data_IF_746976492100
#
_entry.id   IF_746976492100
#
_cell.length_a   1.000
_cell.length_b   1.000
_cell.length_c   1.000
_cell.angle_alpha   90.00
_cell.angle_beta   90.00
_cell.angle_gamma   90.00
#
_symmetry.space_group_name_H-M   'P 1'
#
loop_
_entity.id
_entity.type
_entity.pdbx_description
1 polymer ?
#
# COMPACT_ATOMS: atom_id res chain seq x y z
N UNK A 1 38.05 -17.29 7.78
CA UNK A 1 36.82 -17.89 8.26
C UNK A 1 35.89 -16.84 8.26
N UNK A 2 35.40 -15.77 7.56
CA UNK A 2 34.09 -14.83 7.90
C UNK A 2 33.13 -15.99 7.88
N UNK A 3 31.84 -15.85 8.73
CA UNK A 3 30.52 -16.31 8.38
C UNK A 3 29.63 -15.53 7.56
N UNK A 4 29.23 -15.14 7.21
CA UNK A 4 27.87 -14.49 6.41
C UNK A 4 26.80 -14.43 7.49
N UNK A 5 26.61 -13.55 7.96
CA UNK A 5 25.01 -13.30 8.69
C UNK A 5 24.43 -12.80 7.94
N UNK A 6 23.77 -13.09 7.39
CA UNK A 6 22.58 -12.85 6.01
C UNK A 6 21.12 -12.89 7.21
N UNK A 7 20.79 -11.79 7.36
CA UNK A 7 19.38 -11.63 8.54
C UNK A 7 18.34 -10.91 7.35
N UNK A 8 17.68 -11.64 6.28
CA UNK A 8 16.61 -11.03 5.76
C UNK A 8 15.79 -10.46 6.66
N UNK A 9 15.38 -9.43 6.64
CA UNK A 9 14.06 -8.75 7.10
C UNK A 9 13.33 -8.65 5.97
N UNK A 10 12.28 -9.11 5.29
CA UNK A 10 11.69 -8.61 4.12
C UNK A 10 10.45 -8.51 4.72
N UNK A 11 10.07 -7.14 4.88
CA UNK A 11 8.55 -6.28 4.74
C UNK A 11 8.14 -6.13 3.66
N UNK A 12 7.03 -7.82 3.31
CA UNK A 12 6.52 -8.30 2.54
C UNK A 12 5.07 -8.13 2.94
N UNK A 13 4.53 -7.62 2.26
CA UNK A 13 3.73 -7.67 0.82
C UNK A 13 4.59 -8.29 -0.18
N UNK A 14 5.03 -9.82 0.33
CA UNK A 14 5.70 -10.72 -0.69
C UNK A 14 7.24 -10.77 -0.96
N UNK A 15 7.62 -11.64 0.33
CA UNK A 15 8.69 -12.86 -0.51
C UNK A 15 8.85 -13.83 1.22
N UNK A 16 8.39 -14.35 0.95
CA UNK A 16 9.30 -15.56 1.66
C UNK A 16 10.49 -16.67 0.20
N UNK A 17 11.11 -16.23 0.03
CA UNK A 17 12.22 -17.92 0.32
C UNK A 17 11.93 -18.49 0.83
N UNK A 18 11.47 -19.78 0.58
CA UNK A 18 11.71 -21.14 1.02
C UNK A 18 13.12 -21.49 0.97
N UNK A 19 14.08 -21.55 1.93
CA UNK A 19 14.71 -22.48 2.46
C UNK A 19 14.85 -23.48 2.28
N UNK A 20 14.66 -24.87 1.27
CA UNK A 20 14.39 -26.11 2.03
C UNK A 20 15.08 -26.69 3.25
N UNK A 21 14.69 -26.83 4.43
CA UNK A 21 15.14 -27.12 5.27
C UNK A 21 14.22 -28.18 5.65
N UNK A 22 14.63 -29.65 5.51
CA UNK A 22 14.16 -31.22 5.47
C UNK A 22 12.85 -30.86 6.24
N UNK A 23 11.79 -31.32 5.62
CA UNK A 23 10.81 -31.54 5.91
C UNK A 23 10.99 -33.04 6.76
N UNK A 24 10.33 -33.75 7.42
CA UNK A 24 10.40 -34.69 8.38
C UNK A 24 8.79 -35.24 7.88
N UNK A 25 8.66 -36.15 6.93
CA UNK A 25 7.75 -36.76 6.31
C UNK A 25 6.78 -37.45 7.24
N UNK A 26 6.94 -37.41 8.61
CA UNK A 26 6.08 -38.30 9.41
C UNK A 26 5.29 -37.27 9.81
N UNK A 27 4.65 -35.98 10.30
CA UNK A 27 3.12 -35.25 9.88
C UNK A 27 2.65 -35.47 9.16
N UNK A 28 1.65 -36.25 9.20
CA UNK A 28 0.29 -37.01 8.20
C UNK A 28 -0.54 -35.62 8.83
N UNK A 29 -0.38 -34.11 7.80
CA UNK A 29 -1.41 -33.06 8.24
C UNK A 29 -2.66 -33.80 8.21
N UNK A 30 -3.89 -34.22 8.99
CA UNK A 30 -5.24 -34.39 8.83
C UNK A 30 -5.45 -32.86 7.91
N UNK A 31 -7.09 -33.70 7.37
CA UNK A 31 -7.54 -32.57 6.61
C UNK A 31 -7.77 -31.42 6.90
N UNK A 32 -7.59 -30.12 6.45
CA UNK A 32 -7.75 -28.61 7.12
C UNK A 32 -8.92 -28.26 7.40
N UNK A 33 -10.06 -29.37 7.93
CA UNK A 33 -11.60 -29.31 8.31
C UNK A 33 -12.01 -29.68 9.88
N UNK A 34 -11.01 -29.40 10.21
CA UNK A 34 -11.22 -29.02 11.80
C UNK A 34 -10.78 -27.48 11.78
N UNK A 35 -11.98 -26.52 11.25
CA UNK A 35 -12.03 -25.17 12.36
C UNK A 35 -11.24 -24.67 13.43
N UNK A 36 -10.64 -25.78 14.45
CA UNK A 36 -9.91 -25.46 15.21
C UNK A 36 -8.67 -25.42 15.00
N UNK A 37 -8.31 -26.42 14.09
CA UNK A 37 -6.31 -26.08 13.39
C UNK A 37 -6.17 -24.46 13.00
N UNK A 38 -6.84 -24.46 12.11
CA UNK A 38 -6.59 -22.91 11.38
C UNK A 38 -6.76 -21.83 12.35
N UNK A 39 -8.12 -22.49 13.78
CA UNK A 39 -8.00 -21.27 15.13
C UNK A 39 -6.56 -21.01 15.40
N UNK A 40 -5.60 -22.33 16.07
CA UNK A 40 -4.54 -22.48 16.38
C UNK A 40 -3.52 -21.77 16.16
N UNK A 41 -3.62 -22.39 14.88
CA UNK A 41 -2.43 -21.82 13.58
C UNK A 41 -2.96 -20.27 14.12
N UNK A 42 -3.71 -19.33 13.64
CA UNK A 42 -3.46 -17.77 13.56
C UNK A 42 -3.21 -17.82 14.90
N UNK A 43 -3.86 -18.32 15.73
CA UNK A 43 -3.27 -17.72 17.35
C UNK A 43 -1.77 -18.10 17.94
N UNK A 44 -1.65 -19.02 17.38
CA UNK A 44 0.11 -19.00 17.82
C UNK A 44 1.17 -18.61 16.92
N UNK A 45 0.68 -18.37 15.56
CA UNK A 45 1.37 -16.88 14.64
C UNK A 45 1.23 -15.77 15.73
N UNK A 46 0.35 -15.14 15.56
CA UNK A 46 -0.04 -14.23 16.72
C UNK A 46 0.73 -13.98 17.82
N UNK A 47 1.07 -14.96 19.03
CA UNK A 47 1.56 -15.50 20.14
C UNK A 47 3.18 -15.34 19.91
N UNK A 48 3.52 -15.79 19.23
CA UNK A 48 4.81 -16.22 18.45
C UNK A 48 5.59 -14.99 18.11
N UNK A 49 4.94 -14.14 17.27
CA UNK A 49 5.45 -13.12 16.07
C UNK A 49 4.81 -11.91 16.25
N UNK A 50 3.85 -11.55 17.02
CA UNK A 50 3.12 -10.18 16.89
C UNK A 50 4.39 -9.46 17.55
N UNK A 51 4.88 -8.42 16.79
CA UNK A 51 5.77 -6.96 17.16
C UNK A 51 5.59 -6.91 18.90
N UNK A 52 4.74 -6.76 19.54
CA UNK A 52 4.39 -6.16 20.77
C UNK A 52 4.14 -7.62 22.08
N UNK A 53 5.51 -7.88 22.10
CA UNK A 53 4.80 -8.78 23.69
C UNK A 53 3.97 -8.91 24.52
N UNK A 54 3.37 -7.25 24.87
CA UNK A 54 2.35 -7.09 25.36
C UNK A 54 0.91 -7.13 24.24
N UNK A 55 1.03 -7.17 23.57
CA UNK A 55 -0.17 -7.25 22.60
C UNK A 55 -0.98 -5.77 22.35
N UNK A 56 0.03 -4.79 22.31
CA UNK A 56 -0.58 -3.61 22.53
C UNK A 56 -1.44 -3.12 23.82
N UNK A 57 -1.45 -4.28 24.92
CA UNK A 57 -1.83 -3.72 26.26
C UNK A 57 -3.46 -4.94 26.28
N UNK A 58 -3.83 -6.18 25.23
CA UNK A 58 -4.34 -6.93 25.26
C UNK A 58 -4.21 -8.13 25.65
N UNK A 59 -4.88 -8.95 26.58
CA UNK A 59 -5.37 -9.84 27.59
C UNK A 59 -5.01 -10.98 26.09
N UNK A 60 -3.89 -11.74 25.60
CA UNK A 60 -3.98 -12.35 24.17
C UNK A 60 -4.66 -13.58 24.75
N UNK A 61 -4.50 -14.31 25.75
CA UNK A 61 -4.65 -15.36 26.27
C UNK A 61 -6.47 -15.46 26.97
N UNK A 62 -6.68 -14.39 27.08
CA UNK A 62 -8.39 -14.04 27.49
C UNK A 62 -8.62 -14.80 26.09
N UNK A 63 -8.71 -13.73 25.31
CA UNK A 63 -8.74 -13.87 23.24
C UNK A 63 -9.25 -15.69 23.29
N UNK A 64 -7.72 -16.10 23.57
CA UNK A 64 -7.81 -17.19 22.95
C UNK A 64 -9.22 -18.28 23.78
N UNK A 65 -9.42 -17.69 25.18
CA UNK A 65 -10.40 -18.35 25.91
C UNK A 65 -11.97 -18.05 25.43
N UNK A 66 -11.97 -16.91 24.93
CA UNK A 66 -13.41 -16.44 24.05
C UNK A 66 -13.84 -17.09 23.17
N UNK A 67 -12.58 -16.78 21.92
CA UNK A 67 -12.97 -16.89 20.49
C UNK A 67 -12.65 -18.61 20.22
N UNK A 68 -12.00 -19.15 20.91
CA UNK A 68 -12.02 -21.16 20.46
C UNK A 68 -13.31 -21.34 20.37
N UNK A 69 -14.05 -21.56 21.18
CA UNK A 69 -15.15 -21.99 21.56
C UNK A 69 -16.37 -21.33 20.19
N UNK A 70 -16.44 -20.24 20.18
CA UNK A 70 -16.79 -19.74 18.39
C UNK A 70 -16.46 -20.29 17.34
N UNK A 71 -14.83 -20.09 17.26
CA UNK A 71 -14.77 -20.72 16.12
C UNK A 71 -15.03 -22.36 15.98
N UNK A 72 -14.91 -22.83 16.86
CA UNK A 72 -15.05 -24.38 17.16
C UNK A 72 -17.04 -24.64 16.62
N UNK A 73 -17.77 -24.03 16.14
CA UNK A 73 -19.21 -23.87 16.15
C UNK A 73 -19.00 -22.87 15.09
N UNK A 74 -18.19 -22.57 14.59
CA UNK A 74 -18.72 -21.59 13.09
C UNK A 74 -19.11 -22.52 11.64
N UNK A 75 -20.34 -21.97 11.50
CA UNK A 75 -21.32 -22.41 10.75
C UNK A 75 -20.14 -22.97 9.22
N UNK A 76 -19.46 -22.16 8.64
CA UNK A 76 -19.26 -21.99 7.75
C UNK A 76 -17.49 -21.33 8.12
N UNK A 77 -16.50 -21.52 6.56
CA UNK A 77 -15.34 -20.81 6.64
C UNK A 77 -15.47 -19.57 6.73
N UNK A 78 -16.30 -18.74 6.11
CA UNK A 78 -16.58 -17.65 5.75
C UNK A 78 -16.65 -17.05 7.43
N UNK A 79 -17.63 -17.47 7.71
CA UNK A 79 -18.20 -17.21 9.57
C UNK A 79 -16.71 -17.63 10.60
N UNK A 80 -16.31 -18.40 10.18
CA UNK A 80 -14.20 -18.86 11.18
C UNK A 80 -13.44 -17.55 10.93
N UNK A 81 -13.03 -17.63 9.03
CA UNK A 81 -12.24 -16.09 8.97
C UNK A 81 -12.72 -14.43 9.59
N UNK A 82 -14.14 -14.68 9.08
CA UNK A 82 -14.88 -13.38 9.81
C UNK A 82 -14.52 -13.28 11.73
N UNK A 83 -14.55 -14.52 12.39
CA UNK A 83 -14.01 -14.24 13.99
C UNK A 83 -13.01 -14.25 13.58
N UNK A 84 -11.85 -14.83 13.07
CA UNK A 84 -10.39 -14.73 13.20
C UNK A 84 -9.94 -13.28 12.57
N UNK A 85 -10.49 -12.62 12.10
CA UNK A 85 -10.38 -11.25 11.40
C UNK A 85 -11.21 -10.07 13.12
N UNK A 86 -12.34 -10.42 13.45
CA UNK A 86 -12.63 -9.99 14.15
C UNK A 86 -11.66 -9.54 15.35
N UNK A 87 -10.97 -11.20 16.14
CA UNK A 87 -10.16 -11.30 17.00
C UNK A 87 -8.64 -10.45 16.62
N UNK A 88 -7.96 -10.51 15.38
CA UNK A 88 -7.44 -9.80 14.89
C UNK A 88 -6.62 -8.34 15.10
N UNK A 89 -8.39 -8.04 15.02
CA UNK A 89 -8.83 -6.75 14.86
C UNK A 89 -8.64 -6.01 16.06
N UNK A 90 -8.87 -6.66 17.35
CA UNK A 90 -8.79 -6.66 18.70
C UNK A 90 -6.99 -5.88 19.22
N UNK A 91 -6.19 -6.01 18.43
CA UNK A 91 -5.18 -5.61 18.50
C UNK A 91 -4.58 -4.19 18.02
N UNK A 92 -5.22 -3.98 17.26
CA UNK A 92 -5.83 -2.65 16.73
C UNK A 92 -4.03 -2.03 16.11
N UNK A 93 -3.60 -2.72 15.23
CA UNK A 93 -2.32 -3.40 14.08
C UNK A 93 -2.93 -3.11 12.83
N UNK A 94 -2.32 -2.06 12.21
CA UNK A 94 -1.95 -2.26 10.82
C UNK A 94 -1.46 -3.53 10.26
N UNK A 95 -1.59 -3.77 9.01
CA UNK A 95 -1.02 -5.59 8.27
C UNK A 95 -1.73 -6.32 9.24
N UNK A 96 -2.50 -6.58 9.29
CA UNK A 96 -2.97 -7.93 10.39
C UNK A 96 -4.58 -8.37 9.77
N UNK A 97 -4.30 -9.35 9.23
CA UNK A 97 -5.60 -10.18 8.62
C UNK A 97 -5.57 -11.71 8.41
N UNK A 98 -6.15 -12.03 7.89
CA UNK A 98 -5.96 -13.81 7.61
C UNK A 98 -7.81 -13.74 6.48
N UNK A 99 -7.18 -14.61 5.43
CA UNK A 99 -8.18 -15.02 4.44
C UNK A 99 -7.66 -16.28 3.70
N UNK A 100 -8.48 -17.11 2.75
CA UNK A 100 -8.11 -18.07 1.65
C UNK A 100 -7.16 -16.36 0.79
N UNK A 101 -6.51 -17.66 -0.06
CA UNK A 101 -5.65 -16.96 -0.83
C UNK A 101 -6.37 -15.93 -2.14
N UNK A 102 -8.16 -16.73 -2.78
CA UNK A 102 -8.33 -16.07 -3.27
C UNK A 102 -8.88 -14.70 -2.73
N UNK A 103 -9.35 -14.68 -1.31
CA UNK A 103 -9.42 -13.87 -0.63
C UNK A 103 -8.66 -12.70 -1.00
N UNK A 104 -7.84 -13.08 -0.19
CA UNK A 104 -6.56 -11.65 -0.36
C UNK A 104 -6.52 -11.27 -1.63
N UNK A 105 -6.60 -12.08 -2.78
CA UNK A 105 -6.59 -12.03 -4.06
C UNK A 105 -7.69 -10.87 -4.54
N UNK A 106 -8.71 -10.71 -4.25
CA UNK A 106 -9.64 -10.22 -4.19
C UNK A 106 -9.83 -8.68 -3.33
N UNK A 107 -8.92 -8.56 -2.25
CA UNK A 107 -8.71 -7.73 -1.31
C UNK A 107 -7.63 -7.13 -1.35
N UNK A 108 -6.70 -7.06 -2.16
CA UNK A 108 -5.39 -6.62 -2.04
C UNK A 108 -5.78 -5.06 -3.04
N UNK A 109 -4.35 -4.36 -2.87
CA UNK A 109 -4.47 -2.66 -3.81
C UNK A 109 -5.25 -3.10 -5.09
N UNK A 110 -5.94 -2.23 -6.14
CA UNK A 110 -6.23 -2.57 -7.63
C UNK A 110 -5.15 -2.42 -7.89
N UNK A 111 -4.49 -0.88 -7.50
CA UNK A 111 -3.15 -0.57 -8.06
C UNK A 111 -2.35 -1.62 -8.74
N UNK A 112 -2.00 -2.54 -7.87
CA UNK A 112 -1.25 -3.64 -8.06
C UNK A 112 -1.41 -4.49 -8.44
N UNK A 113 -2.60 -5.02 -8.41
CA UNK A 113 -2.85 -6.58 -8.48
C UNK A 113 -4.15 -6.39 -9.68
N UNK A 114 -5.04 -5.69 -10.24
CA UNK A 114 -5.60 -5.98 -10.51
C UNK A 114 -5.33 -5.93 -12.95
N UNK A 115 -5.92 -7.14 -12.57
CA UNK A 115 -6.11 -7.64 -14.21
C UNK A 115 -6.44 -6.38 -15.09
N UNK A 116 -7.19 -5.68 -14.90
CA UNK A 116 -8.17 -4.71 -15.96
C UNK A 116 -8.16 -3.10 -15.52
N UNK A 117 -8.27 -2.12 -15.76
CA UNK A 117 -8.43 -0.98 -15.51
C UNK A 117 -8.83 -0.39 -16.87
N UNK A 118 -10.06 1.32 -16.04
CA UNK A 118 -10.80 1.54 -17.38
C UNK A 118 -10.20 2.95 -17.52
N UNK A 119 -8.91 3.00 -16.72
CA UNK A 119 -8.17 4.27 -16.60
C UNK A 119 -8.53 5.40 -16.15
N UNK A 120 -8.79 5.70 -14.87
CA UNK A 120 -9.38 6.10 -14.03
C UNK A 120 -8.40 5.99 -12.59
N UNK A 121 -8.04 7.34 -12.07
CA UNK A 121 -7.88 7.29 -10.73
C UNK A 121 -8.71 8.54 -10.13
N UNK A 122 -8.96 7.71 -8.96
CA UNK A 122 -10.08 9.11 -8.31
C UNK A 122 -9.91 9.04 -6.57
N UNK A 123 -10.32 10.30 -6.08
CA UNK A 123 -10.49 10.59 -4.43
C UNK A 123 -11.58 10.94 -4.19
N UNK A 124 -11.80 10.83 -2.89
CA UNK A 124 -13.16 11.27 -1.85
C UNK A 124 -12.77 12.63 -1.69
N UNK A 125 -12.78 13.76 -2.29
CA UNK A 125 -12.82 15.31 -2.40
C UNK A 125 -14.04 15.64 -2.00
N UNK A 126 -14.28 16.18 -0.99
CA UNK A 126 -15.47 17.19 -0.52
C UNK A 126 -16.89 16.36 -0.52
N UNK A 127 -16.49 15.21 0.02
CA UNK A 127 -17.30 13.79 0.22
C UNK A 127 -18.12 13.87 -0.76
N UNK A 128 -17.59 13.26 -2.30
CA UNK A 128 -18.32 13.31 -3.59
C UNK A 128 -16.79 12.17 -4.23
N UNK A 129 -17.06 11.21 -5.21
CA UNK A 129 -16.19 10.77 -5.76
C UNK A 129 -15.42 11.46 -7.20
N UNK A 130 -14.55 12.29 -6.72
CA UNK A 130 -13.37 12.87 -8.02
C UNK A 130 -12.91 12.38 -8.68
N UNK A 131 -12.99 12.27 -10.03
CA UNK A 131 -11.90 11.96 -11.19
C UNK A 131 -10.36 12.50 -10.85
N UNK A 132 -9.74 12.44 -10.38
CA UNK A 132 -8.04 13.17 -9.66
C UNK A 132 -7.54 13.27 -11.42
N UNK A 133 -7.53 11.43 -12.03
CA UNK A 133 -6.79 11.62 -13.31
C UNK A 133 -7.35 10.52 -14.06
N UNK A 134 -7.49 10.96 -15.84
CA UNK A 134 -7.37 9.74 -17.35
C UNK A 134 -6.33 9.74 -17.35
N UNK A 135 -6.22 8.07 -17.95
CA UNK A 135 -5.20 8.11 -18.68
C UNK A 135 -5.38 8.18 -20.26
N UNK A 136 -4.63 8.90 -20.43
CA UNK A 136 -4.38 8.73 -22.12
C UNK A 136 -4.62 7.82 -23.20
N UNK A 137 -5.87 7.54 -23.82
CA UNK A 137 -6.25 6.82 -24.70
C UNK A 137 -6.93 5.61 -24.25
N UNK A 138 -7.56 5.64 -22.68
CA UNK A 138 -7.67 4.77 -22.09
C UNK A 138 -9.47 4.61 -22.04
N UNK A 139 -10.39 3.70 -21.87
CA UNK A 139 -11.69 4.16 -22.02
C UNK A 139 -12.26 5.04 -21.38
N UNK A 140 -11.91 5.49 -20.17
CA UNK A 140 -12.36 6.32 -19.66
C UNK A 140 -11.85 7.72 -20.55
N UNK A 141 -10.65 7.76 -21.09
CA UNK A 141 -10.55 9.50 -22.01
C UNK A 141 -11.40 9.46 -23.26
N UNK A 142 -11.00 8.27 -24.13
CA UNK A 142 -12.67 7.58 -25.46
C UNK A 142 -13.65 8.19 -25.16
N UNK A 143 -14.22 7.93 -23.78
CA UNK A 143 -15.36 8.44 -23.53
C UNK A 143 -15.85 9.80 -23.01
N UNK A 144 -14.94 10.57 -22.97
CA UNK A 144 -14.91 12.11 -23.07
C UNK A 144 -14.54 12.44 -21.47
N UNK A 145 -14.15 11.41 -20.11
CA UNK A 145 -13.96 12.07 -19.26
C UNK A 145 -12.84 12.67 -18.70
N UNK A 146 -12.83 13.51 -17.71
CA UNK A 146 -11.94 14.25 -17.50
C UNK A 146 -11.44 14.55 -15.76
N UNK A 147 -10.31 15.14 -15.41
CA UNK A 147 -10.06 15.29 -14.21
C UNK A 147 -11.46 16.36 -13.50
N UNK A 148 -11.71 16.05 -12.16
CA UNK A 148 -12.60 17.30 -11.69
C UNK A 148 -14.17 16.61 -11.96
N UNK A 149 -14.54 15.52 -12.71
CA UNK A 149 -15.65 14.72 -12.93
C UNK A 149 -16.35 14.22 -11.80
N UNK A 150 -17.02 14.50 -11.42
CA UNK A 150 -17.94 13.69 -10.08
C UNK A 150 -18.39 12.34 -10.76
N UNK A 151 -18.16 11.10 -9.87
CA UNK A 151 -18.67 10.12 -9.87
C UNK A 151 -19.59 10.01 -8.82
N UNK A 152 -20.72 10.05 -9.41
CA UNK A 152 -22.42 9.63 -8.39
C UNK A 152 -22.94 8.16 -8.21
N UNK A 153 -22.54 7.65 -9.72
CA UNK A 153 -22.60 6.18 -9.47
C UNK A 153 -21.61 5.14 -10.42
N UNK A 154 -21.43 3.86 -9.49
CA UNK A 154 -20.46 2.88 -10.59
C UNK A 154 -21.47 1.52 -10.14
N UNK A 155 -21.97 0.78 -11.15
CA UNK A 155 -22.65 -0.53 -11.07
C UNK A 155 -23.68 0.12 -10.39
N UNK A 156 -24.88 1.12 -10.58
CA UNK A 156 -25.59 1.67 -9.41
C UNK A 156 -25.22 1.87 -8.38
N UNK A 157 -24.34 2.24 -7.53
CA UNK A 157 -23.69 2.35 -6.38
C UNK A 157 -23.30 3.25 -6.16
N UNK A 158 -23.90 4.25 -5.28
CA UNK A 158 -23.37 5.49 -4.85
C UNK A 158 -22.61 5.74 -3.85
N UNK A 159 -21.62 6.63 -3.03
CA UNK A 159 -20.53 7.14 -2.11
C UNK A 159 -21.37 6.55 -1.17
N UNK A 160 -22.66 6.43 -0.65
CA UNK A 160 -23.24 6.16 0.67
C UNK A 160 -23.25 4.39 1.09
N UNK A 161 -23.29 3.94 -0.01
CA UNK A 161 -23.54 2.92 -0.58
C UNK A 161 -21.83 2.05 -0.18
N UNK A 162 -20.98 2.33 -0.93
CA UNK A 162 -19.53 2.40 -0.35
C UNK A 162 -19.36 2.38 0.70
N UNK A 163 -19.63 3.37 1.21
CA UNK A 163 -19.49 4.04 2.69
C UNK A 163 -20.20 2.55 3.89
N UNK A 164 -20.96 2.79 3.10
CA UNK A 164 -22.06 0.91 3.88
C UNK A 164 -21.21 -0.47 3.87
N UNK A 165 -20.33 -0.18 2.88
CA UNK A 165 -19.52 -1.56 2.49
C UNK A 165 -18.08 -1.78 3.07
N UNK A 166 -16.96 -0.34 3.59
CA UNK A 166 -16.43 -0.35 3.92
C UNK A 166 -16.63 -0.67 5.91
N UNK A 167 -15.48 -1.64 5.76
CA UNK A 167 -15.04 -2.28 6.76
C UNK A 167 -13.56 -1.40 7.50
N UNK A 168 -13.78 -0.61 8.34
CA UNK A 168 -12.69 0.17 8.66
C UNK A 168 -11.64 -0.90 9.61
N UNK A 169 -10.46 -0.80 9.40
CA UNK A 169 -9.31 -1.88 9.93
C UNK A 169 -8.65 -0.83 11.13
N UNK A 170 -7.52 -1.25 11.86
CA UNK A 170 -6.85 -0.59 12.38
C UNK A 170 -5.90 -0.07 11.59
N UNK A 171 -4.82 0.83 11.49
CA UNK A 171 -5.42 1.70 12.70
C UNK A 171 -6.77 2.66 12.61
N UNK A 172 -7.96 2.67 12.99
CA UNK A 172 -8.98 3.18 13.23
C UNK A 172 -9.53 4.65 12.86
N UNK A 173 -8.57 5.62 12.07
CA UNK A 173 -8.34 6.71 11.67
C UNK A 173 -9.66 7.60 10.90
N UNK A 174 -9.55 8.62 10.78
CA UNK A 174 -10.11 9.07 10.03
C UNK A 174 -9.48 8.88 8.37
N UNK A 175 -8.00 9.15 8.03
CA UNK A 175 -7.53 8.65 6.81
C UNK A 175 -7.63 7.71 6.21
N UNK A 176 -6.98 6.44 7.74
CA UNK A 176 -7.83 4.97 7.18
C UNK A 176 -8.60 4.65 6.67
N UNK A 177 -10.01 5.31 7.15
CA UNK A 177 -11.41 5.52 6.73
C UNK A 177 -11.24 5.82 5.66
N UNK A 178 -10.80 6.87 5.31
CA UNK A 178 -10.84 7.43 3.64
C UNK A 178 -10.02 6.58 2.76
N UNK A 179 -8.79 6.34 3.20
CA UNK A 179 -8.19 4.84 2.25
C UNK A 179 -8.94 3.66 2.04
N UNK A 180 -9.52 3.23 3.11
CA UNK A 180 -10.58 1.87 2.86
C UNK A 180 -11.34 2.21 1.75
N UNK A 181 -12.19 3.45 2.00
CA UNK A 181 -12.94 3.75 1.22
C UNK A 181 -12.95 4.36 0.17
N UNK A 182 -11.65 4.76 -0.41
CA UNK A 182 -11.21 4.95 -1.87
C UNK A 182 -10.84 3.64 -2.32
N UNK A 183 -10.39 2.83 -1.86
CA UNK A 183 -9.79 1.50 -1.82
C UNK A 183 -11.23 0.78 -2.91
N UNK A 184 -12.44 0.77 -2.09
CA UNK A 184 -13.47 0.19 -2.04
C UNK A 184 -14.50 0.70 -3.42
N UNK A 185 -13.79 1.57 -3.79
CA UNK A 185 -14.69 2.96 -5.22
C UNK A 185 -13.36 2.12 -6.27
N UNK A 186 -12.06 2.28 -6.47
CA UNK A 186 -11.09 1.56 -7.19
C UNK A 186 -11.23 0.24 -7.12
N UNK A 187 -11.64 -0.63 -6.30
CA UNK A 187 -12.16 -2.19 -6.70
C UNK A 187 -13.39 -2.27 -7.57
N UNK A 188 -14.07 -1.07 -7.99
CA UNK A 188 -15.45 -1.14 -8.87
C UNK A 188 -14.78 -0.66 -10.16
N UNK A 189 -13.90 0.52 -10.02
CA UNK A 189 -13.22 0.86 -11.40
C UNK A 189 -12.54 -0.35 -11.92
N UNK A 190 -11.29 -1.07 -10.91
CA UNK A 190 -10.57 -2.45 -11.94
C UNK A 190 -11.26 -3.25 -11.40
N UNK A 191 -10.39 -4.52 -12.08
CA UNK A 191 -10.96 -5.67 -12.35
C UNK A 191 -10.56 -6.76 -13.25
N UNK A 192 -11.20 -7.58 -13.59
CA UNK A 192 -10.87 -8.74 -14.25
C UNK A 192 -10.76 -7.99 -15.84
N UNK A 193 -9.95 -7.90 -16.64
CA UNK A 193 -10.10 -7.66 -18.11
C UNK A 193 -11.26 -8.07 -19.10
N UNK A 194 -11.92 -7.28 -19.87
CA UNK A 194 -12.65 -7.26 -20.94
C UNK A 194 -13.92 -7.46 -20.19
N UNK A 195 -14.42 -6.86 -18.91
CA UNK A 195 -15.01 -6.49 -18.42
C UNK A 195 -15.84 -5.04 -18.37
N UNK A 196 -17.43 -4.80 -18.88
CA UNK A 196 -17.34 -3.61 -18.72
C UNK A 196 -17.90 -3.02 -17.14
N UNK A 197 -17.97 -1.71 -17.27
CA UNK A 197 -18.09 -0.76 -16.02
C UNK A 197 -19.40 0.00 -16.31
N UNK A 198 -20.67 0.22 -15.96
CA UNK A 198 -21.48 1.15 -15.82
C UNK A 198 -21.20 2.66 -15.22
N UNK A 199 -20.48 3.57 -15.40
CA UNK A 199 -20.48 5.11 -14.49
C UNK A 199 -21.14 5.71 -14.68
N UNK A 200 -22.27 6.59 -14.09
CA UNK A 200 -22.95 7.88 -13.70
C UNK A 200 -22.23 8.93 -13.68
N UNK A 201 -22.19 9.52 -14.10
CA UNK A 201 -21.21 10.66 -13.55
C UNK A 201 -21.56 12.24 -13.83
N UNK A 202 -21.37 13.30 -12.97
CA UNK A 202 -21.87 15.29 -13.49
C UNK A 202 -20.07 15.30 -14.29
N UNK A 203 -20.45 15.86 -15.64
CA UNK A 203 -19.25 16.78 -15.99
C UNK A 203 -18.96 18.14 -15.14
N UNK A 204 -18.23 18.85 -16.35
CA UNK A 204 -17.75 20.65 -15.20
C UNK A 204 -18.54 21.47 -15.21
N UNK A 205 -19.69 20.74 -15.71
CA UNK A 205 -20.83 21.92 -15.83
C UNK A 205 -22.32 21.41 -14.54
N UNK A 206 -22.18 20.34 -14.31
CA UNK A 206 -22.89 19.27 -13.54
C UNK A 206 -24.30 18.77 -14.43
N UNK A 207 -24.22 18.83 -15.48
CA UNK A 207 -24.44 17.76 -16.44
C UNK A 207 -24.37 16.36 -16.10
N UNK A 208 -25.48 15.68 -15.72
CA UNK A 208 -25.14 13.89 -15.57
C UNK A 208 -25.02 13.55 -17.05
N UNK A 209 -23.97 12.46 -17.33
CA UNK A 209 -23.72 11.47 -18.06
C UNK A 209 -23.51 10.53 -17.65
N UNK A 210 -24.25 9.31 -18.32
CA UNK A 210 -23.57 7.69 -18.66
C UNK A 210 -22.68 7.10 -19.47
N UNK A 211 -21.94 6.20 -18.84
CA UNK A 211 -20.87 5.85 -19.51
C UNK A 211 -20.58 4.61 -19.27
N UNK A 212 -20.23 3.26 -20.42
CA UNK A 212 -19.88 2.42 -20.38
C UNK A 212 -18.94 2.15 -20.79
N UNK A 213 -18.12 1.73 -19.58
CA UNK A 213 -16.55 1.95 -19.81
C UNK A 213 -15.67 0.39 -20.10
N UNK A 214 -14.87 0.14 -20.99
CA UNK A 214 -13.91 -1.50 -20.67
C UNK A 214 -12.78 -1.35 -20.12
N UNK A 215 -12.93 -2.63 -18.85
CA UNK A 215 -11.60 -2.68 -18.66
C UNK A 215 -10.53 -2.89 -19.52
N UNK A 216 -9.63 -2.49 -19.90
CA UNK A 216 -8.61 -2.77 -20.62
C UNK A 216 -7.81 -3.54 -19.56
N UNK A 217 -7.43 -4.73 -20.78
CA UNK A 217 -5.63 -5.29 -20.06
C UNK A 217 -4.57 -4.91 -19.24
N UNK A 218 -4.26 -5.14 -18.29
CA UNK A 218 -2.97 -4.54 -18.18
C UNK A 218 -2.16 -5.30 -18.53
N UNK A 219 -0.76 -5.21 -19.06
CA UNK A 219 0.60 -5.60 -19.24
C UNK A 219 1.26 -5.63 -18.56
N UNK A 220 2.55 -6.64 -18.79
CA UNK A 220 3.67 -6.83 -18.49
C UNK A 220 3.45 -7.65 -16.77
N UNK A 221 2.68 -8.24 -16.36
CA UNK A 221 2.74 -8.84 -14.83
C UNK A 221 3.71 -9.27 -14.86
N UNK A 222 4.11 -9.33 -13.29
CA UNK A 222 5.26 -9.66 -12.25
C UNK A 222 4.66 -10.75 -11.90
N UNK A 223 5.10 -12.20 -11.92
CA UNK A 223 5.34 -13.10 -11.01
C UNK A 223 6.14 -13.32 -10.15
N UNK A 224 6.08 -13.50 -8.82
CA UNK A 224 6.99 -13.37 -7.36
C UNK A 224 6.76 -14.61 -7.08
N UNK A 225 5.53 -15.48 -6.64
CA UNK A 225 5.76 -16.53 -6.02
C UNK A 225 4.16 -16.77 -6.96
N UNK A 226 4.32 -18.43 -7.11
CA UNK A 226 2.70 -19.14 -7.84
C UNK A 226 1.63 -18.85 -6.36
N UNK A 227 1.75 -18.23 -5.47
CA UNK A 227 0.96 -18.11 -3.87
C UNK A 227 0.35 -16.32 -4.28
N UNK A 228 0.52 -16.09 -4.91
CA UNK A 228 0.24 -14.69 -4.57
C UNK A 228 -0.02 -14.17 -6.25
N UNK A 229 -1.07 -13.30 -6.62
CA UNK A 229 -1.24 -13.05 -7.78
C UNK A 229 -0.19 -12.28 -8.52
N UNK A 230 0.00 -12.52 -10.15
CA UNK A 230 0.57 -11.26 -10.46
C UNK A 230 0.27 -9.58 -10.28
N UNK A 231 1.43 -9.18 -10.25
CA UNK A 231 1.80 -7.59 -9.97
C UNK A 231 1.98 -6.94 -11.35
N UNK A 232 1.08 -6.23 -11.51
CA UNK A 232 1.26 -4.80 -12.54
C UNK A 232 1.79 -3.79 -12.05
N UNK A 233 3.49 -3.32 -12.07
CA UNK A 233 4.41 -2.72 -11.47
C UNK A 233 4.30 -1.58 -12.44
N UNK A 234 3.99 -0.14 -12.23
CA UNK A 234 3.55 0.67 -13.41
C UNK A 234 4.97 1.89 -13.04
N UNK A 235 5.69 2.26 -13.88
CA UNK A 235 6.40 3.85 -13.43
C UNK A 235 6.15 4.48 -14.71
N UNK A 236 6.50 5.81 -14.39
CA UNK A 236 6.44 7.23 -14.94
C UNK A 236 7.67 7.94 -14.81
N UNK A 237 7.92 8.36 -16.06
CA UNK A 237 8.88 9.64 -15.69
C UNK A 237 8.71 10.81 -16.83
N UNK A 238 9.51 11.99 -16.22
CA UNK A 238 9.48 13.03 -17.25
C UNK A 238 9.99 14.02 -17.11
N UNK A 239 10.60 15.09 -17.31
CA UNK A 239 10.64 16.47 -17.38
C UNK A 239 9.85 17.35 -17.20
N UNK A 240 9.13 18.04 -15.96
CA UNK A 240 7.81 18.91 -16.22
C UNK A 240 8.45 19.92 -16.50
N UNK A 241 9.74 20.71 -16.63
CA UNK A 241 10.20 21.71 -17.59
C UNK A 241 11.92 21.26 -17.81
N UNK A 242 12.46 22.71 -18.01
CA UNK A 242 13.69 22.26 -17.80
C UNK A 242 14.55 22.04 -17.21
N UNK A 243 14.10 22.24 -15.97
CA UNK A 243 14.82 22.06 -14.74
C UNK A 243 14.18 20.99 -14.01
N UNK A 244 12.75 20.96 -13.48
CA UNK A 244 12.41 19.80 -12.77
C UNK A 244 12.06 18.49 -13.54
N UNK A 245 12.46 16.99 -12.90
CA UNK A 245 11.89 16.34 -13.41
C UNK A 245 10.95 15.57 -12.28
N UNK A 246 9.98 14.58 -12.94
CA UNK A 246 8.76 13.79 -11.96
C UNK A 246 9.53 12.44 -12.21
N UNK A 247 9.26 12.05 -11.09
CA UNK A 247 9.10 10.29 -10.84
C UNK A 247 8.22 9.72 -10.52
N UNK A 248 7.10 8.48 -10.78
CA UNK A 248 6.15 8.41 -10.28
C UNK A 248 6.18 6.44 -10.42
N UNK A 249 5.81 5.60 -9.52
CA UNK A 249 5.71 4.35 -9.54
C UNK A 249 4.59 3.65 -8.18
N UNK A 250 4.13 2.62 -8.77
CA UNK A 250 3.10 1.93 -7.65
C UNK A 250 3.32 1.48 -6.55
N UNK A 251 4.70 0.74 -6.38
CA UNK A 251 5.44 -0.02 -5.61
C UNK A 251 6.42 -0.20 -5.20
N UNK A 252 7.16 -0.42 -4.15
CA UNK A 252 8.74 -0.92 -3.92
C UNK A 252 8.83 -2.33 -4.36
N UNK A 253 8.78 -3.26 -5.28
CA UNK A 253 8.94 -4.30 -5.61
C UNK A 253 10.21 -4.83 -6.42
N UNK A 254 11.25 -5.50 -5.73
CA UNK A 254 12.57 -5.72 -6.04
C UNK A 254 12.59 -5.50 -8.24
N UNK A 255 11.77 -6.32 -8.42
CA UNK A 255 11.62 -6.33 -10.06
C UNK A 255 11.07 -5.26 -10.61
N UNK A 256 10.35 -4.46 -9.91
CA UNK A 256 9.93 -3.15 -10.50
C UNK A 256 10.77 -1.90 -10.06
N UNK A 257 11.51 -2.17 -9.39
CA UNK A 257 12.98 -1.16 -8.53
C UNK A 257 13.62 -1.25 -10.07
N UNK A 258 14.03 -1.69 -11.00
CA UNK A 258 15.43 -1.80 -11.61
C UNK A 258 14.15 -0.82 -12.65
N UNK A 259 13.23 -0.69 -13.61
CA UNK A 259 12.88 0.63 -14.59
C UNK A 259 12.63 2.10 -13.38
N UNK A 260 12.72 1.88 -11.94
CA UNK A 260 12.65 3.03 -11.63
C UNK A 260 13.81 3.71 -11.15
N UNK A 261 14.91 2.81 -11.26
CA UNK A 261 16.76 3.47 -10.83
C UNK A 261 17.12 3.71 -12.41
N UNK A 262 16.74 3.51 -13.59
CA UNK A 262 17.00 3.10 -14.99
C UNK A 262 16.71 4.52 -14.85
N UNK A 263 14.64 5.31 -14.85
CA UNK A 263 14.19 6.48 -14.95
C UNK A 263 14.82 7.23 -14.16
N UNK A 264 15.73 7.00 -12.71
CA UNK A 264 16.25 8.38 -12.37
C UNK A 264 17.18 8.83 -12.64
N UNK A 265 18.02 7.75 -13.27
CA UNK A 265 19.41 7.78 -13.97
C UNK A 265 19.31 8.75 -14.96
N UNK A 266 18.48 8.47 -15.99
CA UNK A 266 18.02 9.20 -17.13
C UNK A 266 17.78 11.19 -16.77
N UNK A 267 17.26 11.28 -15.18
CA UNK A 267 16.58 11.91 -15.14
C UNK A 267 17.69 12.69 -13.94
N UNK A 268 18.82 12.44 -13.76
CA UNK A 268 20.39 12.35 -12.21
C UNK A 268 20.50 14.38 -13.21
N UNK A 269 20.56 14.90 -14.10
CA UNK A 269 20.71 15.90 -13.98
C UNK A 269 20.02 17.13 -13.79
N UNK A 270 18.57 16.88 -14.14
CA UNK A 270 17.51 17.53 -13.42
C UNK A 270 18.23 18.35 -11.77
N UNK A 271 17.57 19.89 -11.78
CA UNK A 271 18.24 20.53 -10.43
C UNK A 271 16.87 20.22 -9.46
N UNK A 272 15.77 20.14 -9.69
CA UNK A 272 15.18 18.95 -8.83
C UNK A 272 14.24 18.15 -9.39
N UNK A 273 13.38 16.78 -8.64
CA UNK A 273 12.92 15.81 -8.39
C UNK A 273 11.60 15.95 -7.83
N UNK A 274 10.64 15.59 -8.36
CA UNK A 274 9.45 15.28 -7.94
C UNK A 274 9.33 13.87 -7.87
N UNK A 275 9.14 13.42 -6.70
CA UNK A 275 8.66 11.72 -6.57
C UNK A 275 7.12 11.63 -6.11
N UNK A 276 6.43 11.16 -7.06
CA UNK A 276 4.98 10.95 -6.53
C UNK A 276 4.58 9.63 -6.05
N UNK A 277 4.51 9.58 -5.06
CA UNK A 277 3.90 8.18 -3.89
C UNK A 277 2.17 8.34 -3.84
N UNK A 278 1.75 9.03 -4.40
CA UNK A 278 0.49 9.29 -4.28
C UNK A 278 -0.55 7.85 -5.07
N UNK A 279 -0.89 6.92 -4.26
CA UNK A 279 -1.42 5.86 -4.87
C UNK A 279 0.00 4.46 -4.71
N UNK A 280 0.60 4.58 -4.20
CA UNK A 280 1.65 3.86 -3.98
C UNK A 280 1.74 2.84 -2.77
N UNK A 281 1.33 1.31 -2.81
CA UNK A 281 1.36 0.59 -2.21
C UNK A 281 2.34 0.18 -0.89
N UNK A 282 3.28 0.55 -0.87
CA UNK A 282 4.55 0.17 -0.16
C UNK A 282 5.31 -0.94 -0.90
N UNK A 283 5.98 -2.05 -0.04
CA UNK A 283 6.48 -2.84 0.04
C UNK A 283 7.58 -3.18 0.29
N UNK A 284 8.69 -3.49 -1.01
CA UNK A 284 10.07 -4.37 0.38
C UNK A 284 10.95 -3.08 1.03
N UNK A 285 11.63 -3.26 2.00
CA UNK A 285 12.08 -2.35 2.77
C UNK A 285 13.58 -2.40 1.92
N UNK A 286 14.15 -3.29 1.38
CA UNK A 286 14.95 -3.97 0.39
C UNK A 286 15.01 -2.71 -0.58
N UNK A 287 14.02 -2.59 -1.29
CA UNK A 287 13.86 -2.27 -2.60
C UNK A 287 13.62 0.02 -1.98
N UNK A 288 13.05 0.07 -0.84
CA UNK A 288 12.87 1.44 -0.51
C UNK A 288 14.56 2.04 -0.29
N UNK A 289 14.92 1.35 0.62
CA UNK A 289 16.62 1.34 0.84
C UNK A 289 17.23 1.39 -0.40
N UNK A 290 17.18 1.07 -1.06
CA UNK A 290 17.90 0.73 -2.69
C UNK A 290 17.82 2.43 -3.33
N UNK A 291 16.60 2.84 -3.41
CA UNK A 291 16.19 4.15 -3.97
C UNK A 291 16.76 4.77 -2.77
N UNK A 292 16.49 4.91 -1.80
CA UNK A 292 17.06 5.67 -0.38
C UNK A 292 18.24 6.35 -0.99
N UNK A 293 19.60 4.81 -1.17
CA UNK A 293 21.35 5.20 -1.42
C UNK A 293 21.18 6.28 -2.25
N UNK A 294 20.03 6.64 -3.35
CA UNK A 294 20.40 7.45 -4.34
C UNK A 294 20.30 8.75 -4.07
N UNK A 295 19.86 9.24 -2.64
CA UNK A 295 19.87 10.67 -2.12
C UNK A 295 21.01 10.68 -1.21
N UNK A 296 21.30 9.76 -0.54
CA UNK A 296 22.22 10.25 0.84
C UNK A 296 24.02 10.21 -0.04
N UNK A 297 24.24 10.73 1.12
CA UNK A 297 25.96 10.92 0.67
C UNK A 297 27.02 10.32 1.61
N UNK A 298 26.60 9.44 2.72
CA UNK A 298 27.27 8.53 3.72
C UNK A 298 26.37 7.56 4.32
N UNK A 299 26.90 6.66 5.08
CA UNK A 299 25.67 5.79 5.67
C UNK A 299 24.92 6.76 6.45
N UNK A 300 24.07 6.69 6.59
CA UNK A 300 22.77 7.13 7.63
C UNK A 300 21.47 6.61 8.19
N UNK A 301 22.09 6.42 9.05
CA UNK A 301 21.03 5.84 10.50
C UNK A 301 19.94 6.30 10.39
N UNK A 302 19.08 6.04 10.32
CA UNK A 302 17.63 6.00 10.30
C UNK A 302 16.78 5.80 11.21
N UNK A 303 17.04 4.69 11.80
CA UNK A 303 15.96 4.24 12.97
C UNK A 303 16.17 2.60 13.56
N UNK A 304 15.34 2.37 14.04
CA UNK A 304 15.62 0.77 14.67
C UNK A 304 14.35 -0.24 14.26
N UNK A 305 14.33 -1.19 13.60
CA UNK A 305 13.13 -2.30 13.68
C UNK A 305 12.97 -2.65 14.82
N UNK A 306 11.94 -2.79 15.42
CA UNK A 306 11.48 -3.34 17.01
C UNK A 306 10.77 -4.35 16.26
N UNK A 307 11.21 -5.71 16.47
CA UNK A 307 10.30 -6.92 16.81
C UNK A 307 9.97 -7.54 18.41
N UNK A 308 9.45 -8.81 18.36
CA UNK A 308 8.99 -9.13 19.83
C UNK A 308 10.67 -9.59 20.53
N UNK A 309 11.61 -9.94 19.34
CA UNK A 309 12.89 -10.31 20.58
C UNK A 309 13.84 -10.06 20.10
N UNK A 310 13.58 -8.91 18.35
CA UNK A 310 15.22 -8.51 18.19
C UNK A 310 14.76 -6.76 18.76
N UNK A 311 15.93 -5.91 18.44
CA UNK A 311 15.99 -4.51 18.16
C UNK A 311 16.90 -4.13 16.87
N UNK A 312 16.91 -4.42 16.04
CA UNK A 312 17.82 -3.73 14.59
C UNK A 312 17.82 -2.58 14.39
N UNK A 313 19.11 -1.70 14.32
CA UNK A 313 19.32 -0.85 13.88
C UNK A 313 19.57 -0.85 12.14
N UNK A 314 18.89 0.29 11.52
CA UNK A 314 18.84 0.16 9.86
C UNK A 314 19.83 1.63 9.12
N UNK A 315 20.30 1.07 8.63
CA UNK A 315 21.26 2.10 7.78
C UNK A 315 21.03 2.50 6.47
N UNK A 316 20.51 3.57 5.73
CA UNK A 316 20.79 3.55 4.28
C UNK A 316 22.27 3.70 3.82
N UNK A 317 22.55 2.99 3.20
CA UNK A 317 24.22 2.98 2.30
C UNK A 317 23.93 3.66 0.88
N UNK A 318 25.20 4.70 0.71
CA UNK A 318 24.86 5.11 -0.48
C UNK A 318 24.99 4.22 -1.64
N UNK A 319 24.14 4.14 -3.00
CA UNK A 319 23.79 3.45 -3.69
C UNK A 319 23.93 4.23 -5.40
N UNK A 320 24.37 3.46 -6.17
CA UNK A 320 24.72 4.07 -7.65
C UNK A 320 24.86 4.86 -7.85
N UNK A 321 24.67 6.34 -8.63
CA UNK A 321 24.69 7.55 -9.05
C UNK A 321 24.03 8.18 -8.00
N UNK A 322 24.47 9.44 -7.26
CA UNK A 322 23.60 10.19 -6.51
C UNK A 322 22.80 11.47 -7.12
N UNK A 323 21.06 11.29 -7.11
CA UNK A 323 20.79 12.73 -7.38
C UNK A 323 21.40 13.77 -6.42
N UNK A 324 21.30 14.84 -6.93
CA UNK A 324 21.88 16.13 -6.23
C UNK A 324 21.11 17.51 -6.23
N UNK A 325 20.11 17.12 -7.25
CA UNK A 325 19.09 18.07 -7.28
C UNK A 325 18.00 18.37 -5.49
N UNK A 326 17.35 19.46 -5.65
CA UNK A 326 16.13 18.73 -4.43
C UNK A 326 15.07 17.99 -4.91
N UNK A 327 14.44 17.96 -3.63
CA UNK A 327 13.58 16.47 -3.70
C UNK A 327 12.20 17.13 -3.02
N UNK A 328 11.23 17.00 -3.60
CA UNK A 328 9.81 16.90 -2.99
C UNK A 328 9.08 15.76 -3.27
N UNK A 329 8.38 15.26 -2.82
CA UNK A 329 7.82 13.70 -2.20
C UNK A 329 6.11 14.09 -2.04
N UNK A 330 5.40 13.54 -3.13
CA UNK A 330 4.10 13.64 -2.90
C UNK A 330 3.50 12.22 -2.13
N UNK A 331 2.46 12.97 -1.53
CA UNK A 331 2.39 11.97 -0.31
C UNK A 331 0.26 12.14 -0.52
N UNK A 332 -0.69 11.04 -0.49
CA UNK A 332 -2.31 10.90 -0.33
C UNK A 332 -2.69 9.75 1.20
N UNK A 333 -3.79 10.08 1.33
CA UNK A 333 -4.32 9.21 1.51
C UNK A 333 -4.41 7.68 0.88
N UNK A 334 -3.67 7.71 -0.18
CA UNK A 334 -3.63 6.37 -0.87
C UNK A 334 -1.82 5.95 -0.92
N UNK A 335 -1.43 5.93 -0.36
CA UNK A 335 0.24 6.26 0.17
C UNK A 335 0.51 5.93 1.27
N UNK A 336 0.97 4.10 1.57
CA UNK A 336 0.99 3.23 2.39
C UNK A 336 1.79 2.46 2.66
N UNK A 337 2.11 2.11 3.95
CA UNK A 337 3.77 1.23 3.99
C UNK A 337 5.57 1.94 3.77
N UNK A 338 5.53 1.14 2.51
CA UNK A 338 6.97 2.32 2.12
C UNK A 338 6.79 3.13 1.83
N UNK A 339 5.73 3.31 1.13
CA UNK A 339 5.26 4.95 0.82
C UNK A 339 4.80 5.88 1.78
N UNK A 340 4.79 5.85 2.88
CA UNK A 340 5.03 6.50 4.06
C UNK A 340 6.23 6.58 4.73
N UNK A 341 6.80 5.18 5.13
CA UNK A 341 8.44 5.18 5.58
C UNK A 341 9.42 5.77 4.84
N UNK A 342 9.49 5.82 3.68
CA UNK A 342 9.99 6.88 2.70
C UNK A 342 10.15 8.14 2.72
N UNK A 343 8.94 8.70 2.35
CA UNK A 343 9.17 10.22 3.00
C UNK A 343 9.21 10.72 4.59
N UNK A 344 8.34 9.81 4.97
CA UNK A 344 9.30 10.17 7.09
C UNK A 344 10.92 9.57 7.30
N UNK A 345 11.41 8.50 6.11
CA UNK A 345 12.61 8.78 6.61
C UNK A 345 13.48 10.21 5.84
N UNK A 346 12.81 10.85 4.59
CA UNK A 346 13.35 12.06 3.91
C UNK A 346 13.79 12.86 5.08
N UNK A 347 12.13 13.10 5.66
CA UNK A 347 11.75 14.34 6.46
C UNK A 347 12.97 14.20 7.32
N UNK A 348 13.23 13.21 8.00
CA UNK A 348 14.26 13.07 9.22
C UNK A 348 15.22 13.49 9.26
N UNK A 349 16.11 13.42 7.92
CA UNK A 349 17.31 13.01 7.17
C UNK A 349 17.36 14.86 6.07
N UNK A 350 16.44 15.33 6.35
CA UNK A 350 16.36 17.09 5.66
C UNK A 350 16.55 16.69 4.33
N UNK A 351 15.98 15.33 3.66
CA UNK A 351 16.60 14.96 1.99
C UNK A 351 15.67 15.69 1.13
N UNK A 352 14.33 15.56 1.27
CA UNK A 352 12.85 16.35 0.97
C UNK A 352 11.76 17.03 1.44
N UNK A 353 11.08 17.65 0.49
CA UNK A 353 9.97 18.33 1.46
C UNK A 353 9.17 17.53 1.14
N UNK A 354 7.77 17.13 2.23
CA UNK A 354 7.14 15.94 1.50
C UNK A 354 5.74 17.14 1.62
N UNK A 355 4.90 17.10 0.60
CA UNK A 355 3.84 17.90 -0.03
C UNK A 355 2.62 17.30 -0.52
N UNK A 356 1.17 17.24 0.17
CA UNK A 356 0.00 16.75 -0.22
C UNK A 356 -0.38 16.57 1.08
N UNK A 357 -1.43 15.19 1.30
CA UNK A 357 -2.31 15.57 2.58
C UNK A 357 -1.35 14.02 3.28
N UNK A 358 -2.03 14.23 4.77
CA UNK A 358 -1.69 13.17 5.74
C UNK A 358 -1.66 11.97 5.26
N UNK A 359 -0.71 11.30 5.01
CA UNK A 359 -1.17 9.68 5.37
C UNK A 359 -1.86 8.63 5.83
N UNK A 360 -2.21 7.59 5.89
CA UNK A 360 -3.19 6.88 6.70
C UNK A 360 -2.50 5.58 8.04
N UNK A 361 -1.05 5.96 8.36
CA UNK A 361 -0.40 5.50 9.10
C UNK A 361 -0.73 3.83 9.24
N UNK A 362 -0.33 3.67 7.87
CA UNK A 362 -0.10 1.53 8.45
C UNK A 362 1.22 1.14 7.78
N UNK A 363 1.75 1.69 8.41
CA UNK A 363 3.69 1.35 8.76
C UNK A 363 4.34 0.63 9.20
N UNK A 364 3.81 -0.58 9.94
CA UNK A 364 3.87 -1.70 10.64
C UNK A 364 4.74 -2.74 9.63
N UNK A 365 5.36 -3.29 9.44
CA UNK A 365 6.29 -4.55 8.71
C UNK A 365 5.18 -5.89 9.42
N UNK A 366 4.88 -6.12 7.94
CA UNK A 366 3.94 -7.64 7.93
C UNK A 366 4.45 -8.39 7.31
N UNK A 367 4.95 -9.85 8.14
CA UNK A 367 5.13 -10.82 7.12
C UNK A 367 3.70 -11.36 6.76
N UNK A 368 3.91 -12.08 5.32
CA UNK A 368 3.19 -12.97 4.58
C UNK A 368 3.40 -14.58 5.14
N UNK A 369 2.56 -15.23 5.37
CA UNK A 369 2.64 -16.80 5.20
C UNK A 369 1.21 -17.43 5.17
N UNK A 370 1.57 -18.45 4.68
CA UNK A 370 0.42 -19.25 3.69
C UNK A 370 0.33 -20.81 4.34
N UNK A 371 -0.39 -21.00 4.96
CA UNK A 371 -1.20 -22.07 5.46
C UNK A 371 -2.48 -23.45 4.92
N UNK A 372 -1.29 -24.35 4.95
CA UNK A 372 -2.29 -25.36 3.60
C UNK A 372 -2.67 -25.15 2.76
N UNK A 373 -1.50 -24.87 1.87
CA UNK A 373 -1.64 -23.99 0.77
C UNK A 373 -3.03 -23.56 0.32
N UNK A 374 -3.62 -22.74 1.20
CA UNK A 374 -5.06 -22.64 1.22
C UNK A 374 -5.29 -20.70 1.92
N UNK A 375 -5.09 -20.61 3.19
CA UNK A 375 -4.80 -19.31 3.68
C UNK A 375 -3.71 -18.91 3.59
N UNK A 376 -4.30 -17.49 3.50
CA UNK A 376 -2.68 -16.23 4.13
C UNK A 376 -3.04 -15.72 5.43
N UNK A 377 -2.09 -15.56 5.87
CA UNK A 377 -1.68 -14.48 7.16
C UNK A 377 -0.64 -13.80 7.26
N UNK A 378 -1.00 -12.06 7.55
CA UNK A 378 -0.65 -10.70 7.37
C UNK A 378 -0.85 -10.76 8.50
N UNK A 379 0.61 -10.45 9.15
CA UNK A 379 1.07 -10.39 10.36
C UNK A 379 2.00 -9.56 10.62
N UNK A 380 1.75 -7.97 11.50
CA UNK A 380 3.16 -7.62 12.03
C UNK A 380 4.12 -7.94 12.83
N UNK A 381 4.96 -8.16 12.28
CA UNK A 381 5.98 -9.22 12.68
C UNK A 381 7.28 -7.92 13.72
N UNK A 382 7.39 -6.38 12.98
CA UNK A 382 8.35 -5.17 13.53
C UNK A 382 7.21 -4.07 13.14
N UNK A 383 8.06 -3.05 14.43
CA UNK A 383 7.53 -1.46 13.90
C UNK A 383 8.78 -0.86 13.48
N UNK A 384 8.88 0.02 12.80
CA UNK A 384 9.85 1.33 12.77
C UNK A 384 10.26 2.06 13.99
N UNK A 385 10.79 2.52 14.95
CA UNK A 385 11.38 3.45 15.69
C UNK A 385 12.45 4.24 14.71
N UNK A 386 12.01 5.81 14.37
CA UNK A 386 13.02 6.47 13.85
C UNK A 386 14.24 6.77 15.19
N UNK A 387 15.08 7.65 14.61
CA UNK A 387 16.03 7.79 15.40
C UNK A 387 15.88 9.09 16.38
N UNK A 388 15.01 9.91 16.03
CA UNK A 388 14.52 10.82 16.51
C UNK A 388 13.30 10.31 18.15
N UNK A 389 13.22 9.09 18.01
CA UNK A 389 11.92 8.16 18.99
C UNK A 389 10.65 8.31 18.23
N UNK A 390 10.57 9.05 17.03
CA UNK A 390 9.09 8.67 16.43
C UNK A 390 8.54 7.37 16.32
N UNK A 391 7.56 6.85 15.96
CA UNK A 391 6.53 5.73 15.51
C UNK A 391 5.68 6.51 14.78
N UNK A 392 5.12 6.57 13.68
CA UNK A 392 4.46 6.76 13.21
C UNK A 392 3.06 5.86 12.54
N UNK A 393 3.08 4.59 12.88
CA UNK A 393 2.50 3.52 13.08
C UNK A 393 0.56 4.60 13.73
N UNK A 394 -0.42 4.06 12.76
CA UNK A 394 -1.58 5.22 13.74
C UNK A 394 -1.58 6.69 13.32
N UNK A 395 -0.43 7.04 12.97
CA UNK A 395 -0.25 9.19 13.09
C UNK A 395 0.29 8.93 11.51
N UNK A 396 0.30 8.33 10.41
CA UNK A 396 1.24 8.45 9.44
C UNK A 396 1.95 9.93 9.47
N UNK A 397 2.25 10.26 7.64
CA UNK A 397 3.24 10.96 7.42
C UNK A 397 2.83 12.65 7.66
N UNK A 398 2.67 13.57 8.40
CA UNK A 398 2.19 15.05 8.13
C UNK A 398 3.63 15.70 7.21
N UNK A 399 2.65 15.90 6.02
CA UNK A 399 3.60 16.63 4.63
C UNK A 399 4.11 17.81 5.63
N UNK A 400 5.50 18.69 5.28
CA UNK A 400 5.50 19.48 5.16
C UNK A 400 4.62 20.94 4.63
N UNK A 401 4.01 20.74 3.57
CA UNK A 401 3.30 21.70 3.30
C UNK A 401 2.16 20.88 2.46
N UNK A 402 1.23 20.80 3.42
CA UNK A 402 -0.37 20.40 3.69
C UNK A 402 -1.06 21.22 2.14
N UNK A 403 -1.84 20.12 1.16
CA UNK A 403 -2.05 20.85 0.01
C UNK A 403 -3.76 19.60 -0.07
N UNK A 404 -4.62 20.19 0.25
CA UNK A 404 -5.84 19.41 -0.36
C UNK A 404 -5.76 19.46 -1.72
N UNK A 405 -6.47 18.20 -2.24
CA UNK A 405 -7.23 18.29 -3.93
C UNK A 405 -8.47 18.93 -3.69
N UNK A 406 -8.51 19.47 -4.74
CA UNK A 406 -9.77 20.29 -4.71
C UNK A 406 -10.53 20.24 -6.31
N UNK A 407 -11.70 20.11 -6.10
CA UNK A 407 -12.47 19.65 -7.97
C UNK A 407 -12.30 21.23 -8.89
N UNK A 408 -12.38 22.17 -7.91
CA UNK A 408 -11.80 23.28 -9.27
C UNK A 408 -11.09 23.93 -9.88
N UNK A 409 -10.06 22.91 -9.30
CA UNK A 409 -8.03 22.95 -9.82
C UNK A 409 -8.51 21.48 -10.70
N UNK A 410 -9.06 20.45 -10.64
CA UNK A 410 -8.54 19.50 -11.20
C UNK A 410 -9.60 20.01 -12.87
N UNK A 411 -10.43 20.77 -12.46
CA UNK A 411 -11.79 20.67 -13.56
C UNK A 411 -10.76 21.57 -14.47
N UNK A 412 -9.82 22.75 -14.02
CA UNK A 412 -9.23 23.52 -14.92
C UNK A 412 -7.68 22.80 -15.51
N UNK A 413 -7.94 21.75 -15.40
CA UNK A 413 -6.24 20.76 -15.52
C UNK A 413 -5.23 21.06 -14.44
N UNK A 414 -5.36 21.54 -13.53
CA UNK A 414 -4.67 21.57 -12.45
C UNK A 414 -4.51 20.63 -11.34
N UNK A 415 -2.87 20.21 -11.13
CA UNK A 415 -3.47 19.39 -10.08
C UNK A 415 -2.67 20.39 -8.96
N UNK A 416 -3.57 20.95 -7.59
CA UNK A 416 -2.80 21.54 -6.90
C UNK A 416 -1.16 20.95 -5.86
N UNK A 417 -1.12 19.66 -5.78
CA UNK A 417 0.17 19.31 -5.18
C UNK A 417 0.75 19.48 -5.61
N UNK A 418 1.01 19.29 -7.20
CA UNK A 418 2.21 18.53 -7.72
C UNK A 418 2.17 20.28 -7.98
N UNK A 419 1.53 21.40 -8.12
CA UNK A 419 2.04 22.55 -8.58
C UNK A 419 2.76 23.18 -6.97
N UNK A 420 1.96 22.82 -6.05
CA UNK A 420 2.88 23.15 -4.98
C UNK A 420 4.59 22.14 -4.87
N UNK A 421 4.46 21.32 -4.86
CA UNK A 421 5.82 20.71 -5.08
C UNK A 421 6.77 21.51 -5.71
N UNK A 422 6.52 21.61 -7.34
CA UNK A 422 6.96 22.20 -8.17
C UNK A 422 7.87 23.83 -7.48
N UNK A 423 6.91 24.47 -6.69
CA UNK A 423 6.64 25.66 -6.15
C UNK A 423 8.08 25.23 -5.07
N UNK A 424 7.93 24.33 -4.21
CA UNK A 424 9.29 24.43 -3.02
C UNK A 424 10.43 24.16 -3.83
N UNK A 425 10.21 23.60 -4.93
CA UNK A 425 11.75 23.27 -5.96
C UNK A 425 12.53 24.06 -6.44
N UNK A 426 11.72 25.15 -6.74
CA UNK A 426 11.94 27.19 -7.42
C UNK A 426 12.06 28.01 -6.05
N UNK A 427 12.33 27.77 -4.93
CA UNK A 427 12.57 28.47 -3.46
C UNK A 427 13.98 28.40 -3.63
#
# INVERSE_FOLDING_TARGET
>A
MLKPLTLLFLCLILCGLATACGVDESERTEPLDDRTVLFEHVWNQVNERFHDPAFNGLDWSARYLHYRPLAARAASEAELLDLLNLMLRELNSSHCGVDTLAGIRSRVSPYVFAEGSVGLDVRIIEDAIVIKEVREGSSADLAGLKPGFVIDRIEGRSLDDFKSMVTVRPPCNERNRRFHLTSEVLRALYGPADMAVSIRCLDGDDNPMTVNLQREARTDPVTLTPAIPPLFLETESRMLDERIAYLRFNAFQPPGLEPVLEQLDELISAAGLVIDLRGNDGGSIEAMKHLLGRFVREPELFGTYVSRHEHTPDTIVPEGRRFEGRIAVLVDEMSISGAENMPGIMQLLDLAVVVGEQTPGQMLCGDFTVFGERFGLVLPTARLVYTDGRNLEGEGVIPDRSVPLDRASLLRGVDPQLQAAVACLSE
#
